data_IF_811261211151
#
_entry.id   IF_811261211151
#
_cell.length_a   1.000
_cell.length_b   1.000
_cell.length_c   1.000
_cell.angle_alpha   90.00
_cell.angle_beta   90.00
_cell.angle_gamma   90.00
#
_symmetry.space_group_name_H-M   'P 1'
#
loop_
_entity.id
_entity.type
_entity.pdbx_description
1 polymer ?
#
# COMPACT_ATOMS: atom_id res chain seq x y z
N UNK A 1 -27.10 51.80 5.55
CA UNK A 1 -26.16 51.02 5.63
C UNK A 1 -27.12 50.06 5.98
N UNK A 2 -27.55 48.76 5.42
CA UNK A 2 -28.23 47.61 6.28
C UNK A 2 -27.25 46.66 6.67
N UNK A 3 -27.13 46.17 7.56
CA UNK A 3 -25.96 45.67 8.42
C UNK A 3 -26.04 44.33 8.17
N UNK A 4 -24.73 43.68 7.92
CA UNK A 4 -24.30 42.21 7.37
C UNK A 4 -24.64 41.20 7.62
N UNK A 5 -25.48 41.31 9.07
CA UNK A 5 -26.38 40.41 9.42
C UNK A 5 -27.87 39.75 9.06
N UNK A 6 -28.27 40.11 8.42
CA UNK A 6 -29.45 40.24 7.55
C UNK A 6 -29.96 38.78 6.63
N UNK A 7 -28.55 38.20 6.08
CA UNK A 7 -28.29 37.98 4.89
C UNK A 7 -27.88 36.45 5.40
N UNK A 8 -27.17 35.83 6.46
CA UNK A 8 -26.77 34.27 6.46
C UNK A 8 -26.94 34.35 7.83
N UNK A 9 -28.53 33.12 7.85
CA UNK A 9 -28.91 32.87 9.69
C UNK A 9 -27.58 32.17 10.21
N UNK A 10 -27.52 32.36 11.25
CA UNK A 10 -26.15 31.93 12.42
C UNK A 10 -25.89 30.35 11.75
N UNK A 11 -26.97 29.65 11.68
CA UNK A 11 -27.03 27.96 11.20
C UNK A 11 -25.89 27.79 9.95
N UNK A 12 -25.71 29.00 9.04
CA UNK A 12 -25.05 28.33 7.77
C UNK A 12 -23.63 28.75 8.13
N UNK A 13 -23.42 30.11 9.06
CA UNK A 13 -22.21 30.49 9.24
C UNK A 13 -21.47 29.61 9.79
N UNK A 14 -21.57 28.46 10.31
CA UNK A 14 -20.29 27.38 10.60
C UNK A 14 -20.28 26.06 9.74
N UNK A 15 -20.82 26.06 9.00
CA UNK A 15 -20.43 25.16 8.00
C UNK A 15 -19.64 24.82 6.68
N UNK A 16 -18.79 26.18 6.76
CA UNK A 16 -17.51 26.24 6.12
C UNK A 16 -16.32 25.84 7.18
N UNK A 17 -16.81 25.88 8.23
CA UNK A 17 -15.34 25.44 9.05
C UNK A 17 -15.63 23.97 9.39
N UNK A 18 -16.53 22.92 9.16
CA UNK A 18 -16.40 21.75 9.91
C UNK A 18 -16.02 20.89 7.85
N UNK A 19 -15.08 20.84 8.09
CA UNK A 19 -14.54 19.82 7.10
C UNK A 19 -14.84 18.38 8.28
N UNK A 20 -16.02 17.81 7.19
CA UNK A 20 -16.36 16.52 7.66
C UNK A 20 -15.39 15.60 8.00
N UNK A 21 -15.51 14.85 9.24
CA UNK A 21 -14.24 13.89 9.51
C UNK A 21 -14.47 12.72 8.53
N UNK A 22 -13.79 12.83 7.12
CA UNK A 22 -13.32 11.71 6.54
C UNK A 22 -13.15 10.56 7.58
N UNK A 23 -13.77 9.47 7.17
CA UNK A 23 -14.09 8.63 8.61
C UNK A 23 -13.02 7.71 7.41
N UNK A 24 -11.68 8.03 6.92
CA UNK A 24 -11.12 7.05 6.26
C UNK A 24 -11.04 5.30 6.79
N UNK A 25 -11.09 4.65 6.15
CA UNK A 25 -11.37 3.07 6.48
C UNK A 25 -10.82 2.07 7.13
N UNK A 26 -9.40 3.20 7.22
CA UNK A 26 -8.09 2.84 8.09
C UNK A 26 -8.04 2.60 9.91
N UNK A 27 -9.40 3.99 10.14
CA UNK A 27 -9.45 3.93 11.69
C UNK A 27 -10.21 3.16 12.15
N UNK A 28 -11.00 1.80 11.61
CA UNK A 28 -11.54 0.58 12.15
C UNK A 28 -10.44 0.04 12.79
N UNK A 29 -9.02 -0.41 12.81
CA UNK A 29 -8.22 -0.50 12.89
C UNK A 29 -7.49 0.15 14.19
N UNK A 30 -7.77 0.85 13.94
CA UNK A 30 -6.67 2.33 15.40
C UNK A 30 -7.06 1.36 16.78
N UNK A 31 -6.29 1.20 17.76
CA UNK A 31 -6.38 1.18 18.93
C UNK A 31 -6.53 2.18 19.82
N UNK A 32 -6.50 3.50 18.97
CA UNK A 32 -6.36 4.47 19.80
C UNK A 32 -7.64 5.46 19.21
N UNK A 33 -8.13 6.13 19.90
CA UNK A 33 -9.51 7.14 19.90
C UNK A 33 -9.07 8.43 19.41
N UNK A 34 -7.88 8.87 18.92
CA UNK A 34 -7.05 10.07 18.79
C UNK A 34 -7.72 10.31 17.02
N UNK A 35 -8.21 10.81 16.65
CA UNK A 35 -8.30 10.80 15.21
C UNK A 35 -6.62 10.98 14.48
N UNK A 36 -6.71 10.97 12.90
CA UNK A 36 -5.65 11.04 12.16
C UNK A 36 -5.73 12.26 12.04
N UNK A 37 -4.03 12.66 11.79
CA UNK A 37 -3.93 14.09 11.26
C UNK A 37 -4.28 14.88 10.19
N UNK A 38 -4.16 15.75 9.85
CA UNK A 38 -4.35 16.27 8.23
C UNK A 38 -3.82 16.09 7.37
N UNK A 39 -3.03 15.28 7.44
CA UNK A 39 -1.38 15.00 6.62
C UNK A 39 -2.04 13.85 6.68
N UNK A 40 -1.89 12.81 7.54
CA UNK A 40 -2.21 11.53 7.21
C UNK A 40 -3.60 11.37 6.78
N UNK A 41 -4.66 11.89 6.62
CA UNK A 41 -6.43 12.11 6.13
C UNK A 41 -6.25 12.87 4.39
N UNK A 42 -4.96 13.23 4.56
CA UNK A 42 -4.47 13.96 3.05
C UNK A 42 -3.64 12.70 1.97
N UNK A 43 -2.91 11.85 3.10
CA UNK A 43 -2.38 11.13 2.27
C UNK A 43 -3.41 9.58 2.12
N UNK A 44 -4.24 9.62 3.29
CA UNK A 44 -4.94 8.55 2.84
C UNK A 44 -6.24 8.65 1.63
N UNK A 45 -6.65 9.85 1.07
CA UNK A 45 -6.89 10.42 -0.01
C UNK A 45 -6.64 10.51 -1.12
N UNK A 46 -5.30 10.75 -1.13
CA UNK A 46 -4.78 11.39 -2.61
C UNK A 46 -3.97 9.96 -2.96
N UNK A 47 -2.92 9.43 -1.67
CA UNK A 47 -1.47 9.30 -2.01
C UNK A 47 -1.59 7.48 -1.80
N UNK A 48 -2.28 7.02 -0.59
CA UNK A 48 -2.06 6.13 -0.39
C UNK A 48 -3.31 5.13 -0.14
N UNK A 49 -4.26 4.03 -0.03
CA UNK A 49 -5.33 3.28 -0.37
C UNK A 49 -5.15 2.08 0.62
N UNK A 50 -5.73 1.99 1.65
CA UNK A 50 -5.76 1.11 2.89
C UNK A 50 -6.53 -0.11 2.37
N UNK A 51 -6.09 -1.18 1.84
CA UNK A 51 -6.64 -2.18 1.28
C UNK A 51 -7.73 -3.59 2.26
N UNK A 52 -8.95 -3.39 2.00
CA UNK A 52 -9.68 -3.40 3.27
C UNK A 52 -10.75 -4.33 2.58
N UNK A 53 -11.36 -5.07 3.51
CA UNK A 53 -12.94 -6.28 3.25
C UNK A 53 -13.87 -5.25 2.43
N UNK A 54 -14.15 -3.81 3.01
CA UNK A 54 -15.21 -2.83 2.64
C UNK A 54 -15.00 -1.96 1.42
N UNK A 55 -13.89 -2.27 0.48
CA UNK A 55 -13.71 -1.87 -0.68
C UNK A 55 -14.33 -2.16 -1.71
N UNK A 56 -15.02 -1.33 -2.38
CA UNK A 56 -15.76 -1.06 -3.91
C UNK A 56 -14.87 -1.51 -4.54
N UNK A 57 -15.04 -2.60 -5.98
CA UNK A 57 -14.35 -2.58 -7.03
C UNK A 57 -15.28 -2.55 -7.93
N UNK A 58 -14.40 -1.92 -8.94
CA UNK A 58 -15.38 -1.51 -10.29
C UNK A 58 -15.65 -2.42 -11.05
N UNK A 59 -16.40 -2.70 -11.92
CA UNK A 59 -16.61 -3.89 -12.99
C UNK A 59 -16.27 -3.70 -14.32
N UNK A 60 -15.41 -4.62 -14.15
CA UNK A 60 -15.09 -4.44 -16.19
C UNK A 60 -15.46 -5.50 -16.82
N UNK A 61 -15.02 -5.68 -18.24
CA UNK A 61 -15.39 -6.70 -19.24
C UNK A 61 -13.55 -7.51 -18.76
N UNK A 62 -13.61 -9.02 -18.39
CA UNK A 62 -12.34 -9.76 -18.44
C UNK A 62 -11.97 -9.84 -19.33
N UNK A 63 -12.16 -9.49 -20.77
CA UNK A 63 -11.86 -9.34 -21.73
C UNK A 63 -10.71 -8.27 -21.80
N UNK A 64 -10.72 -7.49 -21.23
CA UNK A 64 -9.68 -6.43 -21.62
C UNK A 64 -8.35 -6.39 -20.60
N UNK A 65 -8.94 -7.21 -19.42
CA UNK A 65 -7.66 -7.88 -18.52
C UNK A 65 -6.57 -8.50 -19.28
N UNK A 66 -7.26 -9.89 -20.06
CA UNK A 66 -6.60 -10.61 -21.32
C UNK A 66 -5.73 -9.64 -22.55
N UNK A 67 -6.43 -9.02 -22.36
CA UNK A 67 -5.43 -7.75 -23.64
C UNK A 67 -4.34 -6.68 -22.91
N UNK A 68 -4.20 -6.73 -21.84
CA UNK A 68 -3.44 -6.18 -20.91
C UNK A 68 -3.85 -5.14 -20.61
N UNK A 69 -4.82 -4.45 -20.33
CA UNK A 69 -5.55 -3.42 -19.68
C UNK A 69 -5.29 -3.79 -18.04
N UNK A 70 -4.66 -2.43 -17.71
CA UNK A 70 -4.84 -2.22 -15.78
C UNK A 70 -6.25 -2.44 -15.45
N UNK A 71 -7.36 -3.24 -15.07
CA UNK A 71 -8.22 -2.95 -14.11
C UNK A 71 -8.49 -2.57 -12.47
N UNK A 72 -7.24 -2.49 -12.22
CA UNK A 72 -7.09 -1.88 -10.67
C UNK A 72 -7.54 -3.53 -9.87
N UNK A 73 -8.37 -3.14 -9.11
CA UNK A 73 -8.91 -4.19 -7.77
C UNK A 73 -9.67 -5.58 -8.55
N UNK A 74 -9.96 -5.11 -9.80
CA UNK A 74 -11.24 -5.72 -10.13
C UNK A 74 -10.58 -7.19 -10.72
N UNK A 75 -9.49 -7.28 -11.27
CA UNK A 75 -8.65 -8.53 -11.42
C UNK A 75 -8.37 -9.30 -10.55
N UNK A 76 -8.49 -8.97 -9.19
CA UNK A 76 -8.19 -9.32 -7.98
C UNK A 76 -9.76 -9.78 -8.04
N UNK A 77 -10.75 -9.03 -7.53
CA UNK A 77 -12.13 -9.30 -7.07
C UNK A 77 -13.13 -10.45 -8.05
N UNK A 78 -12.62 -10.50 -9.51
CA UNK A 78 -13.39 -11.49 -10.23
C UNK A 78 -12.16 -12.59 -10.63
N UNK A 79 -11.18 -12.58 -9.52
CA UNK A 79 -10.01 -13.63 -9.36
C UNK A 79 -9.71 -14.02 -11.53
N UNK A 80 -9.52 -13.44 -11.90
CA UNK A 80 -8.98 -12.93 -13.14
C UNK A 80 -7.47 -13.67 -13.25
N UNK A 81 -6.53 -13.26 -12.33
CA UNK A 81 -5.21 -13.68 -11.98
C UNK A 81 -5.05 -14.85 -11.64
N UNK A 82 -4.48 -15.73 -12.20
CA UNK A 82 -4.01 -17.24 -11.65
C UNK A 82 -3.32 -17.30 -10.63
N UNK A 83 -3.56 -18.02 -9.37
CA UNK A 83 -2.91 -18.16 -8.12
C UNK A 83 -1.99 -18.96 -8.46
N UNK A 84 -0.56 -18.57 -7.94
CA UNK A 84 0.69 -18.92 -7.74
C UNK A 84 0.79 -19.57 -6.52
N UNK A 85 1.15 -21.04 -6.77
CA UNK A 85 1.93 -21.67 -5.35
C UNK A 85 3.34 -20.26 -4.69
N UNK A 86 3.79 -19.84 -5.75
CA UNK A 86 4.51 -18.76 -4.74
C UNK A 86 3.69 -17.72 -3.89
N UNK A 87 2.47 -17.34 -4.40
CA UNK A 87 1.70 -16.34 -3.71
C UNK A 87 1.56 -16.89 -2.05
N UNK A 88 1.29 -18.54 -1.71
CA UNK A 88 1.06 -19.02 -0.57
C UNK A 88 2.28 -19.03 0.38
N UNK A 89 3.34 -19.05 -0.57
CA UNK A 89 4.70 -19.23 0.38
C UNK A 89 5.29 -17.45 0.88
N UNK A 90 4.54 -16.39 -0.01
CA UNK A 90 4.91 -15.17 0.27
C UNK A 90 3.83 -14.79 1.33
N UNK A 91 2.99 -15.35 1.40
CA UNK A 91 2.06 -14.88 2.20
C UNK A 91 2.35 -15.69 3.83
N UNK A 92 2.75 -16.62 3.55
CA UNK A 92 3.52 -17.15 4.76
C UNK A 92 4.84 -17.03 5.12
N UNK A 93 6.21 -16.58 3.95
CA UNK A 93 7.55 -16.42 4.75
C UNK A 93 7.13 -15.00 4.80
N UNK A 94 6.32 -14.34 4.49
CA UNK A 94 6.74 -12.41 4.69
C UNK A 94 5.49 -11.70 5.28
N UNK A 95 3.99 -12.32 4.66
CA UNK A 95 2.91 -11.14 5.84
C UNK A 95 2.80 -12.19 7.01
N UNK A 96 2.69 -13.84 7.36
CA UNK A 96 2.00 -14.24 8.61
C UNK A 96 3.56 -14.19 9.33
N UNK A 97 4.80 -14.33 9.35
CA UNK A 97 6.16 -14.10 9.46
C UNK A 97 5.91 -13.21 10.91
N UNK A 98 5.45 -14.04 12.18
CA UNK A 98 5.58 -13.10 13.36
C UNK A 98 6.98 -12.20 13.58
N UNK A 99 6.38 -11.24 14.39
CA UNK A 99 7.35 -10.09 14.90
C UNK A 99 9.07 -10.64 15.40
N UNK A 100 8.66 -11.81 16.22
CA UNK A 100 9.80 -12.23 17.18
C UNK A 100 10.36 -13.15 16.02
N UNK A 101 10.31 -13.70 14.90
CA UNK A 101 11.07 -13.99 14.05
C UNK A 101 11.71 -13.27 12.68
N UNK A 102 11.13 -11.81 13.03
CA UNK A 102 12.41 -11.05 12.10
C UNK A 102 13.34 -10.52 12.73
N UNK A 103 14.07 -10.66 11.84
CA UNK A 103 15.75 -10.25 12.19
C UNK A 103 15.70 -8.17 11.80
N UNK A 104 14.75 -7.60 11.28
CA UNK A 104 14.54 -6.32 11.28
C UNK A 104 13.15 -5.68 11.44
N UNK A 105 13.06 -4.33 12.21
CA UNK A 105 11.65 -3.94 12.46
C UNK A 105 11.67 -3.32 11.26
N UNK A 106 12.10 -2.74 10.09
CA UNK A 106 12.18 -2.13 8.64
C UNK A 106 12.54 -3.36 7.28
N UNK A 107 11.60 -3.74 6.59
CA UNK A 107 12.53 -4.68 5.91
C UNK A 107 11.62 -4.23 4.05
N UNK A 108 12.52 -4.85 3.46
CA UNK A 108 12.55 -4.35 1.91
C UNK A 108 12.31 -5.68 1.30
N UNK A 109 11.27 -5.67 0.38
CA UNK A 109 11.31 -7.15 -0.07
C UNK A 109 11.22 -7.06 -1.89
N UNK A 110 11.80 -7.43 -2.34
CA UNK A 110 11.32 -7.47 -3.87
C UNK A 110 11.08 -8.98 -4.58
N UNK A 111 9.89 -8.36 -5.63
CA UNK A 111 9.94 -9.59 -6.41
C UNK A 111 9.99 -9.20 -7.91
N UNK A 112 11.03 -10.32 -8.17
CA UNK A 112 11.54 -9.99 -9.72
C UNK A 112 10.54 -10.99 -10.65
N UNK A 113 10.50 -10.23 -11.64
CA UNK A 113 9.75 -10.73 -12.91
C UNK A 113 10.73 -11.03 -14.29
N UNK A 114 10.37 -12.21 -14.72
CA UNK A 114 11.23 -12.55 -15.86
C UNK A 114 10.33 -12.12 -17.09
N UNK A 115 8.57 -11.73 -17.18
CA UNK A 115 8.33 -11.18 -18.37
C UNK A 115 7.48 -10.27 -17.82
N UNK A 116 6.56 -9.03 -18.58
CA UNK A 116 5.11 -8.63 -18.47
C UNK A 116 4.56 -7.81 -17.62
N UNK A 117 3.35 -7.76 -17.52
CA UNK A 117 2.78 -6.78 -16.08
C UNK A 117 2.09 -7.37 -15.27
N UNK A 118 3.23 -8.88 -15.16
CA UNK A 118 2.64 -9.46 -13.94
C UNK A 118 3.12 -9.20 -12.60
N UNK A 119 3.95 -8.21 -12.31
CA UNK A 119 4.37 -7.28 -11.08
C UNK A 119 3.31 -7.00 -10.65
N UNK A 120 2.86 -5.87 -11.23
CA UNK A 120 1.70 -5.37 -10.76
C UNK A 120 0.02 -6.45 -10.16
N UNK A 121 0.26 -6.96 -10.82
CA UNK A 121 -1.16 -7.92 -10.85
C UNK A 121 -0.98 -8.88 -9.40
N UNK A 122 0.77 -9.29 -9.04
CA UNK A 122 0.94 -10.42 -8.37
C UNK A 122 0.93 -9.05 -6.90
N UNK A 123 1.70 -8.14 -6.51
CA UNK A 123 1.83 -7.16 -5.48
C UNK A 123 -0.02 -7.07 -5.15
N UNK A 124 -0.97 -7.05 -6.24
CA UNK A 124 -2.49 -6.79 -5.61
C UNK A 124 -2.90 -7.99 -5.30
N UNK A 125 -2.35 -9.30 -5.55
CA UNK A 125 -2.91 -10.49 -5.24
C UNK A 125 -2.81 -10.33 -3.78
N UNK A 126 -1.36 -10.02 -3.32
CA UNK A 126 -0.49 -10.73 -1.98
C UNK A 126 -1.46 -9.21 -1.60
N UNK A 127 -1.46 -8.58 -1.46
CA UNK A 127 -2.60 -7.06 -0.78
C UNK A 127 -4.06 -8.01 -0.78
N UNK A 128 -4.32 -8.18 -2.09
CA UNK A 128 -6.14 -8.75 -1.70
C UNK A 128 -6.22 -9.92 -0.73
N UNK A 129 -5.17 -10.59 -0.85
CA UNK A 129 -5.33 -11.99 0.39
C UNK A 129 -5.12 -11.34 1.86
N UNK A 130 -4.86 -10.57 1.97
CA UNK A 130 -4.48 -9.35 2.88
C UNK A 130 -6.10 -8.90 3.82
N UNK A 131 -6.45 -8.33 3.03
CA UNK A 131 -7.73 -8.17 2.61
C UNK A 131 -8.95 -9.27 3.20
N UNK A 132 -8.57 -10.56 2.31
CA UNK A 132 -9.68 -11.86 2.57
C UNK A 132 -8.94 -12.36 3.81
N UNK A 133 -8.36 -12.25 4.44
CA UNK A 133 -7.77 -12.52 5.87
C UNK A 133 -8.27 -11.82 6.86
N UNK A 134 -8.63 -10.40 6.36
CA UNK A 134 -8.53 -9.21 7.56
C UNK A 134 -7.60 -8.72 8.49
N UNK A 135 -6.19 -9.63 7.52
CA UNK A 135 -4.98 -9.09 8.59
C UNK A 135 -4.10 -8.23 8.29
N UNK A 136 -3.56 -7.21 9.18
CA UNK A 136 -2.77 -6.69 9.22
C UNK A 136 -2.90 -4.89 8.73
N UNK A 137 -2.37 -4.05 8.44
CA UNK A 137 -2.13 -3.17 7.58
C UNK A 137 -1.63 -2.85 6.29
N UNK A 138 -2.04 -3.15 4.87
CA UNK A 138 -2.18 -3.20 3.81
C UNK A 138 -1.98 -1.87 3.14
N UNK A 139 -1.29 -1.20 2.65
CA UNK A 139 -1.29 0.27 2.43
C UNK A 139 -0.77 0.08 0.43
N UNK A 140 -1.59 0.76 0.04
CA UNK A 140 -1.17 0.54 -1.72
C UNK A 140 -0.73 2.36 -1.70
N UNK A 141 0.38 2.18 -2.17
CA UNK A 141 1.35 3.60 -2.76
C UNK A 141 0.50 3.66 -4.35
N UNK A 142 -0.32 4.94 -4.55
CA UNK A 142 -0.60 5.29 -5.41
C UNK A 142 -0.08 6.29 -6.06
N UNK A 143 0.63 7.33 -5.07
CA UNK A 143 1.48 8.11 -5.27
C UNK A 143 2.82 8.20 -4.37
N UNK A 144 3.63 8.19 -4.22
CA UNK A 144 4.63 8.59 -3.19
C UNK A 144 5.60 9.40 -2.88
N UNK A 145 5.02 10.56 -3.90
CA UNK A 145 5.44 12.15 -3.68
C UNK A 145 5.68 12.54 -2.05
N UNK A 146 4.33 12.50 -1.57
CA UNK A 146 4.34 13.24 -0.45
C UNK A 146 4.72 12.46 0.77
N UNK A 147 4.90 11.01 0.60
CA UNK A 147 4.68 9.46 1.43
C UNK A 147 6.05 9.62 2.48
N UNK A 148 6.21 9.95 3.75
CA UNK A 148 7.35 9.99 4.29
C UNK A 148 7.12 8.94 5.48
N UNK A 149 8.31 9.05 6.20
CA UNK A 149 8.28 7.96 7.65
C UNK A 149 7.71 8.60 8.65
N UNK A 150 6.86 9.61 8.76
CA UNK A 150 6.08 10.67 9.66
C UNK A 150 5.06 9.73 10.16
N UNK A 151 4.44 10.44 8.63
CA UNK A 151 3.17 9.62 8.15
C UNK A 151 2.80 8.36 8.38
N UNK A 152 4.02 6.97 8.04
CA UNK A 152 3.84 5.86 8.46
C UNK A 152 3.84 5.65 9.66
N UNK A 153 4.86 6.24 10.42
CA UNK A 153 4.88 6.16 11.90
C UNK A 153 3.92 6.24 12.79
N UNK A 154 2.60 7.31 12.31
CA UNK A 154 1.67 8.15 12.59
C UNK A 154 0.95 6.22 12.73
N UNK A 155 0.70 5.91 11.63
CA UNK A 155 -0.35 4.91 11.51
C UNK A 155 -0.01 4.01 12.00
N UNK A 156 1.36 3.42 12.25
CA UNK A 156 1.63 2.51 13.44
C UNK A 156 1.40 2.49 14.76
N UNK A 157 1.70 3.62 15.18
CA UNK A 157 1.13 4.33 16.70
C UNK A 157 -0.41 4.40 16.60
N UNK A 158 -1.21 4.23 15.94
CA UNK A 158 -2.61 4.51 15.81
C UNK A 158 -2.98 2.82 15.83
N UNK A 159 -2.42 1.99 14.89
CA UNK A 159 -2.77 0.58 14.86
C UNK A 159 -2.15 0.12 15.89
N UNK A 160 -0.64 -0.17 16.16
CA UNK A 160 0.06 -1.09 16.92
C UNK A 160 -0.11 -2.15 15.64
N UNK A 161 0.01 -2.04 14.78
CA UNK A 161 0.50 -2.84 13.85
C UNK A 161 1.32 -2.90 12.87
N UNK A 162 1.96 -3.86 12.37
CA UNK A 162 3.37 -4.09 11.43
C UNK A 162 2.08 -3.22 9.72
N UNK A 163 2.98 -2.26 9.33
CA UNK A 163 2.63 -1.62 7.90
C UNK A 163 3.36 -2.45 7.03
N UNK A 164 2.17 -3.02 6.08
CA UNK A 164 2.86 -3.69 4.81
C UNK A 164 2.68 -2.38 3.41
N UNK A 165 3.48 -2.06 3.15
CA UNK A 165 3.69 -0.49 2.32
C UNK A 165 4.12 -1.28 0.87
N UNK A 166 2.86 -1.57 0.09
CA UNK A 166 3.10 -2.03 -1.94
C UNK A 166 3.25 -0.55 -1.99
N UNK A 167 4.58 -0.51 -2.88
CA UNK A 167 5.04 0.32 -3.90
C UNK A 167 5.99 0.01 -4.72
N UNK A 168 4.90 -0.18 -5.85
CA UNK A 168 5.35 -0.79 -7.41
C UNK A 168 6.23 0.12 -7.77
N UNK A 169 6.91 -0.57 -9.27
CA UNK A 169 7.64 -0.04 -9.96
C UNK A 169 9.03 0.14 -9.62
N UNK A 170 9.91 -0.10 -8.93
CA UNK A 170 10.99 -0.44 -8.05
C UNK A 170 11.74 0.96 -9.09
N UNK A 171 12.28 0.72 -10.21
CA UNK A 171 12.81 1.54 -11.10
C UNK A 171 12.26 2.88 -11.06
N UNK A 172 11.52 3.35 -11.16
CA UNK A 172 10.41 4.62 -10.92
C UNK A 172 10.86 5.17 -9.67
N UNK A 173 10.92 4.44 -8.99
CA UNK A 173 10.88 4.91 -7.14
C UNK A 173 12.31 4.88 -6.35
N UNK A 174 13.39 4.51 -6.99
CA UNK A 174 14.67 4.14 -6.29
C UNK A 174 14.92 5.02 -5.25
N UNK A 175 15.29 6.18 -6.06
CA UNK A 175 15.62 7.06 -5.06
C UNK A 175 14.49 7.32 -3.59
N UNK A 176 13.41 7.51 -3.69
CA UNK A 176 12.07 7.40 -2.88
C UNK A 176 11.98 6.20 -2.02
N UNK A 177 11.87 5.54 -2.64
CA UNK A 177 12.04 4.00 -1.61
C UNK A 177 13.48 3.96 -0.52
N UNK A 178 15.06 3.93 -1.11
CA UNK A 178 15.91 4.28 -0.22
C UNK A 178 16.37 4.98 0.53
N UNK A 179 15.64 6.61 0.53
CA UNK A 179 15.38 7.51 1.79
C UNK A 179 14.17 7.19 2.22
N UNK A 180 13.40 6.39 2.26
CA UNK A 180 12.40 6.01 2.91
C UNK A 180 12.67 4.85 4.01
N UNK A 181 13.34 4.00 3.16
CA UNK A 181 14.18 2.75 3.69
C UNK A 181 14.59 3.55 5.10
N UNK A 182 15.97 4.19 4.49
CA UNK A 182 16.79 4.42 5.92
C UNK A 182 16.33 4.97 6.73
N UNK A 183 15.28 6.56 6.72
CA UNK A 183 14.58 6.72 7.88
C UNK A 183 13.40 6.01 8.34
N UNK A 184 13.24 5.10 8.08
CA UNK A 184 12.13 3.65 8.96
C UNK A 184 12.83 2.80 9.95
N UNK A 185 14.52 2.60 8.86
CA UNK A 185 15.35 1.86 9.91
C UNK A 185 15.58 2.76 10.89
N UNK A 186 15.63 3.91 10.66
CA UNK A 186 16.62 5.02 11.67
C UNK A 186 15.47 5.21 12.55
N UNK A 187 14.17 4.97 12.52
CA UNK A 187 13.07 4.98 13.46
C UNK A 187 12.71 3.63 14.33
N UNK A 188 13.16 2.87 13.34
CA UNK A 188 12.90 1.11 14.10
C UNK A 188 11.00 0.80 13.78
N UNK A 189 10.81 1.20 12.63
CA UNK A 189 9.43 1.29 12.62
C UNK A 189 9.25 -0.13 11.53
N UNK A 190 8.22 -0.96 12.33
CA UNK A 190 7.50 -2.61 12.00
C UNK A 190 6.65 -1.85 10.80
N UNK A 191 7.91 -2.07 9.38
CA UNK A 191 7.09 -1.92 7.87
C UNK A 191 7.81 -2.48 7.33
N UNK A 192 6.95 -3.71 6.34
CA UNK A 192 7.69 -4.13 4.90
C UNK A 192 7.15 -3.33 3.70
N UNK A 193 8.15 -2.78 3.52
CA UNK A 193 7.60 -2.50 1.82
C UNK A 193 8.11 -3.65 0.91
N UNK A 194 6.90 -3.90 -0.45
CA UNK A 194 6.63 -4.37 -0.80
C UNK A 194 6.79 -3.40 -2.34
N UNK A 195 7.92 -4.33 -2.82
CA UNK A 195 8.14 -3.75 -4.61
C UNK A 195 8.44 -4.84 -5.43
N UNK A 196 7.93 -4.57 -6.74
CA UNK A 196 8.44 -5.35 -7.96
C UNK A 196 8.91 -4.73 -8.65
N UNK A 197 10.01 -5.75 -9.51
CA UNK A 197 10.71 -4.94 -11.54
C UNK A 197 10.96 -6.05 -11.95
N UNK A 198 11.16 -5.50 -13.30
CA UNK A 198 11.73 -6.57 -13.99
C UNK A 198 12.79 -6.93 -13.60
N UNK A 199 13.34 -8.05 -13.82
CA UNK A 199 14.53 -8.60 -13.87
C UNK A 199 15.80 -7.93 -14.19
N UNK A 200 15.99 -7.55 -15.49
CA UNK A 200 16.73 -6.43 -16.29
C UNK A 200 16.84 -4.87 -15.74
N UNK A 201 15.68 -4.48 -15.71
CA UNK A 201 15.06 -3.27 -14.60
C UNK A 201 15.74 -3.15 -13.35
N UNK A 202 15.78 -3.97 -12.92
CA UNK A 202 15.90 -4.63 -11.34
C UNK A 202 17.90 -4.65 -11.36
N UNK A 203 18.03 -5.09 -12.15
CA UNK A 203 19.53 -5.30 -12.62
C UNK A 203 19.96 -3.92 -12.85
N UNK A 204 20.20 -3.47 -13.74
CA UNK A 204 20.07 -2.36 -14.00
C UNK A 204 19.87 -0.72 -13.37
N UNK A 205 19.19 -0.92 -12.68
CA UNK A 205 18.96 0.69 -12.38
C UNK A 205 18.25 0.85 -10.54
N UNK A 206 18.33 -0.28 -9.47
CA UNK A 206 17.87 -0.47 -8.61
C UNK A 206 19.07 -0.71 -7.61
N UNK A 207 20.47 -0.15 -7.98
CA UNK A 207 21.43 -0.49 -7.14
C UNK A 207 21.48 -0.63 -5.74
N UNK A 208 21.00 1.05 -5.26
CA UNK A 208 21.14 1.48 -4.00
C UNK A 208 19.98 0.58 -3.62
N UNK A 209 19.06 0.00 -3.89
CA UNK A 209 18.18 -0.59 -3.37
C UNK A 209 18.68 -2.03 -2.45
N UNK A 210 19.41 -2.62 -3.94
CA UNK A 210 19.86 -3.96 -3.97
C UNK A 210 21.00 -4.08 -2.44
N UNK A 211 21.09 -2.77 -1.83
CA UNK A 211 21.85 -2.48 -0.43
C UNK A 211 20.93 -2.89 0.69
N UNK A 212 19.41 -2.29 0.46
CA UNK A 212 18.76 -2.25 1.54
C UNK A 212 17.35 -3.71 1.27
N UNK A 213 17.77 -4.45 0.48
CA UNK A 213 17.43 -5.30 0.82
C UNK A 213 17.15 -6.67 1.54
N UNK A 214 16.16 -7.07 1.94
CA UNK A 214 15.95 -8.06 2.60
C UNK A 214 16.11 -9.13 2.09
N UNK A 215 15.07 -9.41 1.20
CA UNK A 215 14.52 -10.42 0.43
C UNK A 215 14.13 -10.12 -1.12
N UNK A 216 14.56 -11.39 -1.53
CA UNK A 216 14.28 -11.11 -3.29
C UNK A 216 13.28 -12.74 -3.61
N UNK A 217 12.05 -12.57 -4.44
CA UNK A 217 11.32 -13.57 -4.60
C UNK A 217 11.28 -13.68 -6.15
N UNK A 218 11.66 -14.44 -6.85
CA UNK A 218 11.88 -14.56 -8.29
C UNK A 218 10.33 -15.06 -9.03
N UNK A 219 9.36 -14.37 -9.51
CA UNK A 219 8.53 -15.08 -10.67
C UNK A 219 8.72 -15.37 -11.72
N UNK A 220 8.17 -16.56 -11.44
CA UNK A 220 8.31 -18.22 -12.94
C UNK A 220 7.32 -17.82 -13.45
N UNK A 221 7.39 -18.26 -14.96
CA UNK A 221 6.34 -18.13 -15.68
C UNK A 221 5.27 -18.83 -15.36
N UNK A 222 3.66 -18.46 -15.75
CA UNK A 222 2.74 -19.15 -15.74
C UNK A 222 2.58 -20.33 -16.18
N UNK A 223 3.33 -21.22 -16.73
CA UNK A 223 3.63 -22.91 -16.54
C UNK A 223 3.49 -23.71 -15.79
N UNK A 224 3.74 -23.35 -14.55
CA UNK A 224 4.03 -24.36 -13.17
C UNK A 224 2.30 -24.86 -12.91
N UNK A 225 1.80 -25.15 -13.42
CA UNK A 225 0.40 -26.46 -12.95
C UNK A 225 0.99 -27.26 -11.86
#
# INVERSE_FOLDING_TARGET
MREVNDVIPWSERFNYLITPVQNNAIQKIFVTTAPPSEELNRILTDSIQYVHSDMNTEQFNPKEFYKGSDLGWYAQSAELAIKRSLLDRFLEEVILKPETERSDTAELICSKVKQGQEKTVFLRQVAWEMRVMDFGCPLWVNNGDNLTVEIIKEVIEKTNERVFLYWDDASLHVNKIAAFMNNAIKAELKITIITAERYNEWSQRCDSLKELITEVYSLHNLSEV
#
